data_IF_632937676920
#
_entry.id   IF_632937676920
#
_cell.length_a   1.000
_cell.length_b   1.000
_cell.length_c   1.000
_cell.angle_alpha   90.00
_cell.angle_beta   90.00
_cell.angle_gamma   90.00
#
_symmetry.space_group_name_H-M   'P 1'
#
loop_
_entity.id
_entity.type
_entity.pdbx_description
1 polymer ?
#
# COMPACT_ATOMS: atom_id res chain seq x y z
N UNK A 1 8.17 47.58 -37.07
CA UNK A 1 9.13 46.42 -36.13
C UNK A 1 8.56 46.12 -34.90
N UNK A 2 7.59 45.04 -35.62
CA UNK A 2 6.53 44.10 -34.03
C UNK A 2 6.26 42.90 -34.58
N UNK A 3 7.03 42.12 -35.69
CA UNK A 3 6.93 40.79 -35.77
C UNK A 3 7.84 39.74 -35.32
N UNK A 4 8.88 40.25 -34.15
CA UNK A 4 9.66 39.17 -33.46
C UNK A 4 9.18 38.89 -32.50
N UNK A 5 8.42 39.20 -31.39
CA UNK A 5 8.33 39.33 -29.98
C UNK A 5 7.28 38.16 -29.61
N UNK A 6 5.97 37.83 -30.45
CA UNK A 6 5.26 36.71 -30.04
C UNK A 6 5.66 35.37 -30.29
N UNK A 7 6.74 35.61 -31.69
CA UNK A 7 6.84 34.28 -31.90
C UNK A 7 8.25 33.31 -30.63
N UNK A 8 8.76 34.43 -30.52
CA UNK A 8 9.70 34.17 -29.65
C UNK A 8 8.74 33.14 -28.22
N UNK A 9 7.91 34.37 -27.20
CA UNK A 9 7.08 34.09 -26.72
C UNK A 9 6.60 32.84 -26.53
N UNK A 10 5.75 32.49 -27.85
CA UNK A 10 5.23 30.73 -28.24
C UNK A 10 6.27 29.81 -28.11
N UNK A 11 7.45 30.29 -29.11
CA UNK A 11 8.43 28.99 -29.09
C UNK A 11 8.18 28.62 -27.62
N UNK A 12 8.89 29.69 -26.42
CA UNK A 12 9.20 29.48 -25.17
C UNK A 12 7.88 28.71 -24.73
N UNK A 13 7.03 28.94 -24.73
CA UNK A 13 5.46 28.23 -23.94
C UNK A 13 5.36 27.14 -24.27
N UNK A 14 5.40 26.67 -25.99
CA UNK A 14 6.02 25.26 -26.44
C UNK A 14 6.94 24.45 -26.12
N UNK A 15 7.83 24.94 -26.39
CA UNK A 15 9.12 24.27 -25.51
C UNK A 15 9.11 23.73 -24.25
N UNK A 16 7.94 24.87 -23.14
CA UNK A 16 8.04 24.53 -21.52
C UNK A 16 6.92 23.74 -21.55
N UNK A 17 5.84 23.50 -22.73
CA UNK A 17 5.30 22.38 -22.49
C UNK A 17 5.50 20.84 -22.62
N UNK A 18 6.21 20.74 -23.71
CA UNK A 18 7.13 19.97 -24.51
C UNK A 18 7.93 19.33 -22.92
N UNK A 19 9.00 19.99 -22.07
CA UNK A 19 9.66 19.39 -21.05
C UNK A 19 8.53 19.51 -19.65
N UNK A 20 7.22 20.52 -19.35
CA UNK A 20 6.84 20.16 -18.36
C UNK A 20 5.75 19.02 -18.28
N UNK A 21 5.12 18.31 -19.64
CA UNK A 21 4.18 17.08 -19.23
C UNK A 21 4.68 15.70 -19.58
N UNK A 22 6.33 15.75 -19.78
CA UNK A 22 6.69 13.86 -19.73
C UNK A 22 7.41 14.03 -18.26
N UNK A 23 7.69 15.42 -17.75
CA UNK A 23 7.83 15.34 -16.34
C UNK A 23 7.21 15.05 -15.07
N UNK A 24 5.40 15.74 -15.90
CA UNK A 24 4.83 15.41 -14.62
C UNK A 24 4.05 13.92 -15.08
N UNK A 25 4.01 13.21 -16.35
CA UNK A 25 3.45 12.24 -16.45
C UNK A 25 4.73 11.00 -15.85
N UNK A 26 6.40 11.63 -16.12
CA UNK A 26 7.13 10.66 -15.33
C UNK A 26 7.02 10.37 -13.80
N UNK A 27 6.83 11.77 -13.12
CA UNK A 27 6.47 12.14 -11.65
C UNK A 27 5.33 11.36 -11.36
N UNK A 28 4.18 11.51 -11.89
CA UNK A 28 2.95 10.50 -11.33
C UNK A 28 3.44 9.31 -11.86
N UNK A 29 4.13 8.45 -12.98
CA UNK A 29 4.04 7.30 -12.68
C UNK A 29 5.01 6.37 -11.81
N UNK A 30 6.27 7.83 -11.41
CA UNK A 30 6.99 7.19 -10.67
C UNK A 30 6.74 6.85 -9.23
N UNK A 31 6.31 8.12 -8.63
CA UNK A 31 6.00 8.83 -7.45
C UNK A 31 4.53 8.93 -6.69
N UNK A 32 3.77 8.75 -7.09
CA UNK A 32 2.45 9.00 -6.66
C UNK A 32 1.14 8.55 -7.86
N UNK A 33 0.81 7.72 -7.15
CA UNK A 33 -0.57 7.03 -7.90
C UNK A 33 -2.12 6.85 -7.25
N UNK A 34 -3.05 7.03 -7.90
CA UNK A 34 -4.49 7.19 -7.36
C UNK A 34 -5.18 6.29 -7.32
N UNK A 35 -5.37 5.79 -6.43
CA UNK A 35 -6.35 4.35 -6.58
C UNK A 35 -7.73 4.41 -5.90
N UNK A 36 -8.60 3.66 -6.74
CA UNK A 36 -10.20 3.58 -5.61
C UNK A 36 -10.12 2.25 -5.13
N UNK A 37 -10.22 2.13 -3.75
CA UNK A 37 -10.11 0.52 -2.30
C UNK A 37 -11.82 0.60 -2.85
N UNK A 38 -12.05 -1.11 -3.54
CA UNK A 38 -13.44 -1.70 -3.19
C UNK A 38 -13.09 -2.47 -2.42
N UNK A 39 -13.86 -3.15 -1.52
CA UNK A 39 -14.43 -4.04 -0.32
C UNK A 39 -14.33 -3.53 0.77
N UNK A 40 -14.23 -4.93 1.50
CA UNK A 40 -14.19 -4.33 3.61
C UNK A 40 -13.46 -4.98 3.93
N UNK A 41 -12.50 -5.39 3.31
CA UNK A 41 -11.19 -6.18 4.22
C UNK A 41 -10.41 -5.49 4.92
N UNK A 42 -10.19 -3.68 4.70
CA UNK A 42 -9.34 -2.88 5.45
C UNK A 42 -10.42 -1.93 6.38
N UNK A 43 -11.43 -2.65 6.41
CA UNK A 43 -12.68 -1.48 7.53
C UNK A 43 -12.07 -1.99 8.73
N UNK A 44 -11.64 -0.99 9.74
CA UNK A 44 -12.56 0.48 9.71
C UNK A 44 -11.48 1.49 9.26
N UNK A 45 -10.25 1.05 8.51
CA UNK A 45 -9.84 2.29 8.19
C UNK A 45 -9.58 2.89 6.53
N UNK A 46 -10.55 2.05 5.70
CA UNK A 46 -10.90 2.47 4.86
C UNK A 46 -12.31 1.34 4.16
N UNK A 47 -12.88 2.57 3.66
CA UNK A 47 -14.51 2.38 3.23
C UNK A 47 -15.15 1.59 4.56
N UNK A 48 -15.89 2.30 5.65
CA UNK A 48 -16.16 2.38 6.98
C UNK A 48 -17.59 1.54 6.40
N UNK A 49 -17.95 0.70 7.49
CA UNK A 49 -19.62 0.50 7.42
C UNK A 49 -20.67 1.46 7.21
N UNK A 50 -21.38 1.38 6.68
CA UNK A 50 -23.05 2.07 6.69
C UNK A 50 -22.50 3.43 5.73
N UNK A 51 -21.72 3.47 4.85
CA UNK A 51 -21.23 4.82 3.78
C UNK A 51 -21.20 3.95 2.35
N UNK A 52 -22.38 4.72 1.98
CA UNK A 52 -21.96 4.72 0.25
C UNK A 52 -21.30 5.42 -0.88
N UNK A 53 -20.28 4.11 -0.74
CA UNK A 53 -18.85 4.73 -1.56
C UNK A 53 -17.67 4.21 -1.07
N UNK A 54 -16.64 4.44 -2.21
CA UNK A 54 -15.56 4.05 -2.38
C UNK A 54 -14.24 4.88 -1.78
N UNK A 55 -13.28 4.61 -0.87
CA UNK A 55 -12.28 5.77 -0.87
C UNK A 55 -11.34 5.46 -1.86
N UNK A 56 -11.13 6.67 -2.43
CA UNK A 56 -9.98 6.99 -2.76
C UNK A 56 -8.41 7.03 -2.27
N UNK A 57 -7.49 6.59 -2.61
CA UNK A 57 -5.99 6.47 -1.82
C UNK A 57 -5.13 7.10 -2.44
N UNK A 58 -4.13 7.95 -1.58
CA UNK A 58 -3.14 8.15 -2.52
C UNK A 58 -1.73 7.15 -2.51
N UNK A 59 -1.21 6.32 -3.09
CA UNK A 59 0.22 5.62 -3.13
C UNK A 59 1.38 6.01 -3.39
N UNK A 60 2.01 5.64 -2.29
CA UNK A 60 3.51 6.50 -2.79
C UNK A 60 4.06 4.88 -3.22
N UNK A 61 4.83 5.17 -4.63
CA UNK A 61 5.66 3.91 -4.72
C UNK A 61 7.16 4.35 -4.86
N UNK A 62 7.65 5.64 -4.41
CA UNK A 62 9.06 5.47 -4.43
C UNK A 62 9.06 4.75 -2.88
N UNK A 63 8.57 4.78 -1.84
CA UNK A 63 9.28 3.78 -0.51
C UNK A 63 8.90 2.59 -0.82
N UNK A 64 8.29 2.22 -1.29
CA UNK A 64 8.42 0.73 -1.75
C UNK A 64 9.49 0.47 -3.05
N UNK A 65 9.96 1.29 -3.83
CA UNK A 65 11.05 0.87 -4.68
C UNK A 65 12.41 1.07 -3.86
N UNK A 66 12.64 1.43 -2.71
CA UNK A 66 13.80 1.46 -1.37
C UNK A 66 13.54 0.14 -0.41
N UNK A 67 12.43 -0.61 -0.59
CA UNK A 67 12.34 -1.54 0.50
C UNK A 67 12.02 -1.05 1.57
N UNK A 68 11.30 0.68 1.90
CA UNK A 68 11.29 1.04 3.13
C UNK A 68 10.08 0.81 3.42
N UNK A 69 9.27 -0.06 4.40
CA UNK A 69 8.25 -0.62 4.70
C UNK A 69 8.08 -0.95 5.83
N UNK A 70 7.36 -0.27 6.63
CA UNK A 70 7.23 -0.77 8.42
C UNK A 70 6.42 -1.13 9.26
N UNK A 71 5.82 -2.08 10.15
CA UNK A 71 5.16 -2.59 10.59
C UNK A 71 3.75 -1.84 10.69
N UNK A 72 2.57 -1.88 10.06
CA UNK A 72 1.31 -0.87 10.21
C UNK A 72 0.78 -0.38 9.17
N UNK A 73 2.23 -0.20 8.64
CA UNK A 73 2.09 0.79 6.93
C UNK A 73 1.10 -0.29 6.17
N UNK A 74 -0.03 0.79 5.44
CA UNK A 74 -0.76 0.00 4.38
C UNK A 74 -0.37 0.18 3.04
N UNK A 75 -0.36 -1.02 2.70
CA UNK A 75 0.10 -1.64 1.05
C UNK A 75 -0.28 -1.76 0.03
N UNK A 76 0.01 -1.50 -0.96
CA UNK A 76 -0.88 -2.42 -2.12
C UNK A 76 0.01 -3.26 -2.48
N UNK A 77 -0.40 -4.19 -3.44
CA UNK A 77 0.08 -5.63 -3.72
C UNK A 77 -0.22 -5.86 -4.49
N UNK A 78 0.34 -6.90 -5.25
CA UNK A 78 0.18 -7.78 -6.59
C UNK A 78 -0.53 -9.10 -5.88
N UNK A 79 -1.88 -9.82 -6.02
CA UNK A 79 -2.26 -10.61 -5.20
C UNK A 79 -1.17 -11.87 -6.07
N UNK A 80 -0.54 -12.75 -4.94
CA UNK A 80 0.18 -13.98 -5.14
C UNK A 80 -0.79 -15.28 -5.60
N UNK A 81 -2.13 -14.87 -5.88
CA UNK A 81 -2.87 -16.04 -6.42
C UNK A 81 -3.44 -15.40 -7.52
N UNK A 82 -3.67 -14.54 -8.13
CA UNK A 82 -3.99 -13.83 -9.10
C UNK A 82 -3.22 -12.57 -9.36
N UNK A 83 -2.16 -12.14 -10.36
CA UNK A 83 -1.28 -11.41 -10.97
C UNK A 83 -1.60 -10.29 -11.40
N UNK A 84 -3.22 -10.45 -11.88
CA UNK A 84 -3.82 -9.46 -12.45
C UNK A 84 -4.93 -8.89 -11.30
N UNK A 85 -4.84 -9.11 -10.37
CA UNK A 85 -5.12 -8.40 -8.95
C UNK A 85 -4.24 -7.75 -8.32
N UNK A 86 -4.72 -6.93 -7.97
CA UNK A 86 -4.22 -5.39 -6.82
C UNK A 86 -4.79 -6.12 -6.01
N UNK A 87 -4.24 -6.16 -4.66
CA UNK A 87 -4.81 -6.42 -3.10
C UNK A 87 -4.29 -5.00 -2.45
N UNK A 88 -5.09 -4.60 -1.47
CA UNK A 88 -4.53 -3.39 -0.47
C UNK A 88 -4.41 -4.19 0.92
N UNK A 89 -3.32 -4.24 1.77
CA UNK A 89 -3.59 -5.28 3.35
C UNK A 89 -2.13 -4.10 4.01
N UNK A 90 -2.72 -4.14 5.18
CA UNK A 90 -2.07 -3.89 6.23
C UNK A 90 -0.58 -5.02 7.02
N UNK A 91 0.68 -4.05 7.06
CA UNK A 91 1.65 -4.69 7.14
C UNK A 91 1.86 -5.19 9.00
N UNK A 92 2.00 -6.41 9.28
CA UNK A 92 1.50 -7.22 10.48
C UNK A 92 2.76 -7.04 10.78
N UNK A 93 3.91 -7.80 10.12
CA UNK A 93 5.21 -7.98 10.59
C UNK A 93 5.90 -8.29 9.27
N UNK A 94 7.30 -8.19 9.27
CA UNK A 94 8.03 -7.84 8.76
C UNK A 94 9.26 -9.15 9.05
N UNK A 95 9.99 -8.99 8.49
CA UNK A 95 11.33 -10.30 7.96
C UNK A 95 11.98 -10.44 9.62
N UNK A 96 12.29 -11.64 10.00
CA UNK A 96 12.78 -12.05 11.24
C UNK A 96 11.49 -12.24 12.24
N UNK A 97 10.29 -11.49 12.22
CA UNK A 97 8.95 -11.82 12.78
C UNK A 97 8.54 -13.09 12.98
N UNK A 98 8.13 -13.28 14.60
CA UNK A 98 7.44 -14.16 14.60
C UNK A 98 5.74 -13.60 14.79
N UNK A 99 4.70 -14.00 13.95
CA UNK A 99 3.35 -13.91 14.19
C UNK A 99 2.98 -15.07 14.42
N UNK A 100 1.57 -15.47 15.50
CA UNK A 100 0.73 -15.89 15.50
C UNK A 100 -0.67 -15.97 14.49
N UNK A 101 -0.66 -17.16 13.42
CA UNK A 101 -1.56 -17.08 12.63
C UNK A 101 -2.90 -17.63 12.96
N UNK A 102 -4.50 -17.26 12.20
CA UNK A 102 -5.30 -16.91 12.28
C UNK A 102 -6.05 -18.10 11.35
N UNK A 103 -5.19 -19.08 10.86
CA UNK A 103 -5.70 -20.14 10.08
C UNK A 103 -4.67 -20.29 9.15
N UNK A 104 -3.59 -19.97 9.10
CA UNK A 104 -2.63 -20.75 8.10
C UNK A 104 -1.51 -21.61 8.91
N UNK A 105 -1.16 -22.69 8.00
CA UNK A 105 -0.59 -24.01 8.12
C UNK A 105 -0.25 -24.53 9.41
N UNK A 106 1.10 -23.10 9.82
CA UNK A 106 1.12 -23.62 11.66
C UNK A 106 0.76 -22.52 12.22
N UNK A 107 0.65 -22.59 13.66
CA UNK A 107 0.06 -21.49 14.54
C UNK A 107 0.88 -20.31 14.50
N UNK A 108 2.26 -20.81 14.45
CA UNK A 108 3.12 -19.97 14.39
C UNK A 108 4.02 -19.96 12.66
N UNK A 109 4.36 -18.21 12.85
CA UNK A 109 5.19 -18.30 11.06
C UNK A 109 6.25 -17.31 11.89
N UNK A 110 7.88 -17.49 11.63
CA UNK A 110 8.95 -16.90 11.14
C UNK A 110 8.83 -16.13 9.65
N UNK A 111 8.86 -14.81 9.87
CA UNK A 111 8.95 -14.26 8.41
C UNK A 111 10.35 -14.61 7.79
N UNK A 112 10.35 -15.27 6.64
CA UNK A 112 11.39 -15.32 6.04
C UNK A 112 12.31 -14.01 5.28
N UNK A 113 13.42 -14.12 5.33
CA UNK A 113 13.57 -12.85 4.88
C UNK A 113 13.39 -12.16 3.42
N UNK A 114 12.78 -10.95 3.22
CA UNK A 114 12.30 -10.69 2.24
C UNK A 114 10.93 -10.85 1.84
N UNK A 115 10.75 -10.87 3.05
CA UNK A 115 8.85 -11.30 3.18
C UNK A 115 8.41 -10.42 4.42
N UNK A 116 6.81 -9.99 3.86
CA UNK A 116 6.02 -9.88 4.73
C UNK A 116 4.95 -10.42 5.00
N UNK A 117 4.00 -10.03 6.36
CA UNK A 117 2.47 -10.83 6.69
C UNK A 117 2.28 -9.62 6.73
N UNK A 118 0.82 -9.72 5.75
CA UNK A 118 0.15 -8.71 5.58
C UNK A 118 -1.17 -9.25 5.93
N UNK A 119 -2.43 -8.56 6.75
CA UNK A 119 -3.43 -9.07 7.27
C UNK A 119 -4.43 -7.66 6.32
N UNK A 120 -5.88 -8.20 6.53
CA UNK A 120 -6.93 -7.00 6.25
C UNK A 120 -7.42 -6.69 7.74
N UNK A 121 -7.54 -5.15 8.03
CA UNK A 121 -8.23 -4.69 9.41
C UNK A 121 -9.20 -4.84 9.61
N UNK A 122 -10.01 -5.85 8.62
CA UNK A 122 -11.82 -6.66 8.78
C UNK A 122 -11.41 -7.85 9.32
N UNK A 123 -11.74 -8.60 10.13
CA UNK A 123 -11.67 -9.74 10.54
C UNK A 123 -12.87 -10.21 9.93
N UNK A 124 -13.01 -10.49 8.49
CA UNK A 124 -13.46 -11.89 7.99
C UNK A 124 -13.13 -12.36 6.79
N UNK A 125 -13.75 -13.56 6.18
CA UNK A 125 -12.54 -14.40 5.05
C UNK A 125 -11.99 -13.36 3.78
N UNK A 126 -11.01 -12.35 4.47
CA UNK A 126 -10.06 -11.77 4.11
C UNK A 126 -8.90 -12.35 2.79
N UNK A 127 -8.56 -11.86 1.47
CA UNK A 127 -7.83 -12.52 1.19
C UNK A 127 -6.55 -12.22 1.52
N UNK A 128 -5.71 -12.77 2.29
CA UNK A 128 -4.70 -11.71 3.01
C UNK A 128 -3.54 -13.51 3.65
N UNK A 129 -2.48 -13.24 4.07
CA UNK A 129 -1.47 -14.50 4.86
C UNK A 129 -1.92 -14.86 5.37
N UNK A 130 -3.47 -15.26 6.29
CA UNK A 130 -3.72 -16.31 6.38
C UNK A 130 -3.85 -17.39 5.68
N UNK A 131 -4.49 -16.81 4.30
CA UNK A 131 -4.77 -17.71 3.08
C UNK A 131 -3.87 -17.92 2.10
N UNK A 132 -2.71 -17.25 1.78
CA UNK A 132 -1.70 -17.27 1.15
C UNK A 132 0.07 -17.51 1.50
N UNK A 133 0.08 -17.07 3.06
CA UNK A 133 1.41 -17.27 3.55
C UNK A 133 1.73 -15.53 3.64
N UNK A 134 2.88 -16.05 4.43
CA UNK A 134 4.20 -14.39 3.57
C UNK A 134 4.20 -14.29 2.39
N UNK A 135 4.38 -12.73 1.85
CA UNK A 135 4.31 -12.50 0.61
C UNK A 135 6.07 -11.77 0.28
N UNK A 136 6.38 -11.98 -0.84
CA UNK A 136 8.06 -11.44 -1.00
C UNK A 136 7.36 -9.84 -1.06
N UNK A 137 8.59 -8.98 -0.80
CA UNK A 137 8.60 -7.26 -1.13
C UNK A 137 8.87 -7.17 -2.21
N UNK A 138 9.06 -7.71 -3.53
CA UNK A 138 8.94 -7.63 -4.97
C UNK A 138 7.38 -7.88 -5.39
N UNK A 139 6.05 -8.30 -4.56
CA UNK A 139 4.93 -8.09 -4.71
C UNK A 139 4.40 -6.56 -4.35
N UNK A 140 4.84 -6.11 -3.48
CA UNK A 140 4.83 -4.30 -3.35
C UNK A 140 4.47 -3.47 -4.39
N UNK A 141 3.39 -2.99 -4.14
CA UNK A 141 3.65 -1.87 -5.90
C UNK A 141 3.21 -0.76 -4.87
N UNK A 142 2.83 -0.07 -3.77
CA UNK A 142 3.08 0.91 -3.42
C UNK A 142 1.93 1.38 -2.06
N UNK A 143 2.93 2.10 -0.89
CA UNK A 143 2.46 2.82 0.11
C UNK A 143 1.42 3.39 0.22
N UNK A 144 0.25 3.50 0.63
CA UNK A 144 -0.78 3.99 0.63
C UNK A 144 -0.89 5.04 2.14
N UNK A 145 -0.73 6.07 1.64
CA UNK A 145 -0.30 7.36 2.79
C UNK A 145 -1.38 8.31 2.67
N UNK A 146 -2.61 8.81 2.14
CA UNK A 146 -3.71 9.80 2.00
C UNK A 146 -5.13 9.40 1.90
N UNK A 147 -6.52 9.47 2.46
CA UNK A 147 -7.31 9.59 1.46
C UNK A 147 -8.08 10.44 0.54
N UNK A 148 -7.84 10.60 -0.41
CA UNK A 148 -7.98 11.45 -1.15
C UNK A 148 -9.14 12.35 -1.82
N UNK A 149 -10.41 10.86 -1.60
CA UNK A 149 -12.14 10.96 -1.82
C UNK A 149 -12.88 9.86 -0.52
N UNK A 150 -13.86 10.11 -0.11
CA UNK A 150 -14.52 11.94 -0.21
C UNK A 150 -14.11 13.05 0.26
N UNK A 151 -14.40 13.97 0.04
CA UNK A 151 -13.47 15.28 0.53
C UNK A 151 -13.72 15.31 2.21
N UNK A 152 -14.92 14.82 2.61
CA UNK A 152 -15.23 14.29 4.27
C UNK A 152 -14.37 13.57 5.13
N UNK A 153 -13.67 12.44 4.26
CA UNK A 153 -12.09 11.87 4.88
C UNK A 153 -11.01 12.42 4.22
N UNK A 154 -10.57 13.31 3.78
CA UNK A 154 -9.28 13.62 3.66
C UNK A 154 -8.80 13.84 5.00
N UNK A 155 -7.85 12.99 5.13
CA UNK A 155 -6.59 12.39 6.16
C UNK A 155 -5.90 11.39 5.59
N UNK A 156 -4.68 11.68 6.74
CA UNK A 156 -3.53 10.73 6.41
C UNK A 156 -3.58 9.63 6.71
N UNK A 157 -3.24 8.43 6.16
CA UNK A 157 -3.21 7.16 6.77
C UNK A 157 -2.61 7.01 7.87
N UNK A 158 -2.29 6.49 8.82
CA UNK A 158 -1.92 6.38 9.98
C UNK A 158 -1.10 4.68 9.60
N UNK A 159 -0.34 4.75 9.82
CA UNK A 159 0.74 2.92 10.66
C UNK A 159 0.30 2.89 11.68
N UNK A 160 -0.29 1.86 11.96
CA UNK A 160 -0.63 1.10 13.71
C UNK A 160 -0.08 -0.09 13.30
N UNK A 161 0.05 -0.88 14.12
CA UNK A 161 -0.38 -2.40 14.32
C UNK A 161 -1.49 -2.66 15.33
N UNK A 162 -2.80 -3.15 14.81
CA UNK A 162 -3.87 -4.13 16.01
C UNK A 162 -2.89 -3.94 17.35
N UNK A 163 -3.52 -4.05 18.24
CA UNK A 163 -3.03 -4.54 19.51
C UNK A 163 -3.28 -6.00 19.69
N UNK A 164 -3.71 -7.02 19.49
CA UNK A 164 -4.03 -8.29 19.22
C UNK A 164 -2.77 -9.00 18.10
N UNK A 165 -1.88 -8.26 17.00
CA UNK A 165 -1.50 -8.64 16.10
C UNK A 165 -0.17 -8.41 16.11
N UNK A 166 0.27 -8.02 17.55
CA UNK A 166 1.74 -7.81 18.02
C UNK A 166 2.71 -9.24 17.59
N UNK A 167 3.75 -9.00 17.06
CA UNK A 167 4.80 -10.29 17.22
C UNK A 167 5.25 -10.55 18.21
N UNK A 168 5.43 -12.18 18.33
CA UNK A 168 5.57 -12.75 19.42
C UNK A 168 7.08 -12.47 19.59
N UNK A 169 7.12 -11.81 21.10
CA UNK A 169 8.93 -11.34 21.39
C UNK A 169 9.70 -12.82 22.02
N UNK A 170 8.99 -13.54 22.56
CA UNK A 170 10.14 -14.63 23.07
C UNK A 170 9.80 -16.41 22.51
N UNK A 171 10.78 -16.29 22.14
CA UNK A 171 10.80 -17.49 20.59
C UNK A 171 10.69 -19.11 22.02
N UNK A 172 10.40 -18.74 22.94
CA UNK A 172 10.18 -20.07 23.45
C UNK A 172 8.69 -20.19 23.61
N UNK A 173 7.88 -19.44 22.88
CA UNK A 173 6.64 -19.60 22.78
C UNK A 173 6.15 -20.08 21.60
N UNK A 174 7.73 -20.15 20.30
CA UNK A 174 7.61 -20.86 19.54
C UNK A 174 8.09 -22.14 19.08
N UNK A 175 8.90 -22.42 20.42
CA UNK A 175 9.37 -23.62 20.29
C UNK A 175 8.84 -24.86 21.36
N UNK A 176 7.31 -24.22 22.25
CA UNK A 176 6.65 -24.75 22.92
C UNK A 176 5.62 -25.78 21.70
N UNK A 177 6.09 -25.70 20.65
CA UNK A 177 5.19 -26.40 19.77
C UNK A 177 5.22 -27.73 19.18
#
# INVERSE_FOLDING_TARGET
MAHGFGRRYFKAFVSGFFVAVPVTVTFLDRVACVARVEGASMQPSLNPEGRLGSDIVLLNRWRIRNYEVHRGDIVSLVSPKNPEQKIIKRVIALEGDIIKTMGYRNKFVRIPGGHVWVEGDHHGHSFDSNSFGPVSLGLLHAHATYILWPPNRWQKLKSFIPPDRNPVEKEDEYLQQ
#
